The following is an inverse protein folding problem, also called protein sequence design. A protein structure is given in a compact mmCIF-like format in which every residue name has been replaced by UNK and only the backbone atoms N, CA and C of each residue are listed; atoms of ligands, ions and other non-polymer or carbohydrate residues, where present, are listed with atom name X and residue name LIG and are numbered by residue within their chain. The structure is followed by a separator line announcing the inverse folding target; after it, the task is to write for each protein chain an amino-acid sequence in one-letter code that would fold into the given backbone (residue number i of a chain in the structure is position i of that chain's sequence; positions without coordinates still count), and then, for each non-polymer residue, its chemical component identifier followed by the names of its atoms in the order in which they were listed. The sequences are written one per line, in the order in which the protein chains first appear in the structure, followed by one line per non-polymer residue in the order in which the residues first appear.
data_IF_761478271134
#
_entry.id   IF_761478271134
#
_cell.length_a   1.000
_cell.length_b   1.000
_cell.length_c   1.000
_cell.angle_alpha   90.00
_cell.angle_beta   90.00
_cell.angle_gamma   90.00
#
_symmetry.space_group_name_H-M   'P 1'
#
loop_
_entity.id
_entity.type
_entity.pdbx_description
1 polymer ?
#
# COMPACT_ATOMS: atom_id res chain seq x y z
N UNK A 1 15.82 3.00 11.26
CA UNK A 1 17.09 3.85 12.09
C UNK A 1 16.48 4.77 12.79
N UNK A 2 14.58 4.38 12.83
CA UNK A 2 13.58 5.20 13.44
C UNK A 2 13.85 6.49 13.47
N UNK A 3 14.06 7.14 12.07
CA UNK A 3 14.04 8.73 11.67
C UNK A 3 12.55 9.02 11.43
N UNK A 4 12.40 9.73 11.61
CA UNK A 4 11.18 10.77 10.97
C UNK A 4 11.81 12.16 10.40
N UNK A 5 10.95 12.58 8.98
CA UNK A 5 11.48 13.86 8.39
C UNK A 5 9.97 14.37 8.12
N UNK A 6 9.72 15.71 7.53
CA UNK A 6 8.87 16.46 6.74
C UNK A 6 9.55 17.33 5.72
N UNK A 7 9.23 16.13 4.57
CA UNK A 7 9.75 17.04 3.51
C UNK A 7 8.67 17.64 2.53
N UNK A 8 9.20 18.82 1.58
CA UNK A 8 8.11 19.55 0.73
C UNK A 8 7.78 18.65 -0.22
N UNK A 9 6.23 18.78 -0.73
CA UNK A 9 5.65 18.30 -0.99
C UNK A 9 4.76 18.62 -2.25
N UNK A 10 5.46 19.96 -2.59
CA UNK A 10 4.86 20.93 -3.63
C UNK A 10 5.37 19.98 -4.97
N UNK A 11 6.19 19.31 -5.16
CA UNK A 11 6.70 18.58 -6.83
C UNK A 11 5.62 17.99 -7.52
N UNK A 12 4.87 17.10 -6.39
CA UNK A 12 3.90 16.12 -6.44
C UNK A 12 2.53 16.75 -6.26
N UNK A 13 2.29 17.63 -5.88
CA UNK A 13 1.00 18.33 -5.81
C UNK A 13 -0.13 18.34 -7.24
N UNK A 14 -1.53 18.01 -7.30
CA UNK A 14 -2.14 17.76 -8.68
C UNK A 14 -1.17 16.66 -9.32
N UNK A 15 -0.42 15.67 -9.28
CA UNK A 15 -0.31 14.48 -9.79
C UNK A 15 -1.22 13.81 -9.29
N UNK A 16 -1.20 12.34 -10.73
CA UNK A 16 -2.14 11.14 -10.53
C UNK A 16 -0.92 10.34 -9.43
N UNK A 17 -1.53 9.40 -9.19
CA UNK A 17 -1.02 8.95 -8.15
C UNK A 17 0.22 7.98 -8.51
N UNK A 18 0.45 7.30 -10.04
CA UNK A 18 1.58 6.69 -10.53
C UNK A 18 2.36 7.52 -10.95
N UNK A 19 2.18 8.80 -11.46
CA UNK A 19 3.13 9.56 -11.56
C UNK A 19 4.20 10.42 -10.23
N UNK A 20 3.30 10.23 -9.65
CA UNK A 20 3.67 10.87 -8.26
C UNK A 20 4.54 9.58 -7.31
N UNK A 21 4.19 8.35 -7.65
CA UNK A 21 4.72 7.16 -6.93
C UNK A 21 6.16 7.47 -7.77
N UNK A 22 6.49 7.65 -9.05
CA UNK A 22 7.72 7.40 -9.60
C UNK A 22 8.47 8.29 -9.36
N UNK A 23 8.11 9.59 -9.26
CA UNK A 23 9.04 10.50 -8.74
C UNK A 23 9.32 10.68 -7.17
N UNK A 24 8.26 9.99 -6.20
CA UNK A 24 8.72 9.47 -4.91
C UNK A 24 9.96 8.18 -5.02
N UNK A 25 9.92 7.19 -6.21
CA UNK A 25 11.04 6.59 -5.80
C UNK A 25 12.19 6.96 -6.55
N UNK A 26 12.18 7.98 -7.37
CA UNK A 26 13.19 8.64 -7.97
C UNK A 26 14.09 9.46 -6.78
N UNK A 27 13.29 9.91 -6.02
CA UNK A 27 13.71 10.49 -4.75
C UNK A 27 14.22 9.95 -3.71
N UNK A 28 13.59 9.29 -2.95
CA UNK A 28 13.60 8.12 -2.28
C UNK A 28 14.24 6.75 -2.36
N UNK A 29 14.69 5.92 -3.80
CA UNK A 29 14.61 4.56 -4.39
C UNK A 29 13.72 3.59 -4.46
N UNK A 30 14.21 2.89 -4.61
CA UNK A 30 12.79 1.31 -4.84
C UNK A 30 12.38 0.84 -3.46
N UNK A 31 13.35 1.07 -2.44
CA UNK A 31 13.69 0.06 -1.31
C UNK A 31 12.48 1.00 -0.56
N UNK A 32 11.15 1.28 -0.68
CA UNK A 32 10.41 2.21 0.08
C UNK A 32 8.45 1.85 -0.30
N UNK A 33 7.93 1.20 0.47
CA UNK A 33 6.47 1.58 0.61
C UNK A 33 5.78 3.07 0.61
N UNK A 34 5.11 3.17 -0.28
CA UNK A 34 4.59 4.42 -0.15
C UNK A 34 2.86 4.25 0.42
N UNK A 35 2.44 5.39 0.57
CA UNK A 35 0.91 6.05 0.86
C UNK A 35 0.49 7.00 0.15
N UNK A 36 -0.27 7.43 -0.79
CA UNK A 36 -0.59 8.55 -1.01
C UNK A 36 -2.03 9.09 -1.71
N UNK A 37 -2.01 10.45 -1.56
CA UNK A 37 -2.93 11.42 -1.44
C UNK A 37 -3.42 11.76 -2.87
N UNK A 38 -4.32 11.10 -3.59
CA UNK A 38 -4.36 11.40 -5.02
C UNK A 38 -5.25 12.87 -5.10
N UNK A 39 -5.13 13.02 -6.07
CA UNK A 39 -5.85 14.83 -6.37
C UNK A 39 -7.36 15.50 -5.97
N UNK A 40 -8.19 13.61 -5.85
CA UNK A 40 -9.13 13.81 -4.94
C UNK A 40 -9.22 14.55 -3.68
N UNK A 41 -8.13 13.59 -2.54
CA UNK A 41 -7.84 13.80 -1.62
C UNK A 41 -7.13 15.39 -1.01
N UNK A 42 -6.78 16.12 -2.16
CA UNK A 42 -6.07 17.12 -1.95
C UNK A 42 -6.75 18.27 -2.08
N UNK A 43 -8.11 18.21 -2.80
CA UNK A 43 -9.38 19.17 -3.03
C UNK A 43 -10.36 18.31 -1.45
N UNK A 44 -9.86 18.04 -0.82
CA UNK A 44 -10.76 16.99 0.45
C UNK A 44 -12.41 16.26 -0.55
N UNK A 45 -12.14 15.97 -1.41
CA UNK A 45 -13.22 15.30 -1.82
C UNK A 45 -14.17 13.65 -1.10
N UNK A 46 -14.96 13.91 -0.50
CA UNK A 46 -15.45 12.96 0.18
C UNK A 46 -15.29 11.68 0.13
N UNK A 47 -15.02 11.38 -1.10
CA UNK A 47 -15.02 9.55 -1.75
C UNK A 47 -13.47 9.68 -1.81
N UNK A 48 -12.27 10.14 -1.72
CA UNK A 48 -10.80 9.71 -1.23
C UNK A 48 -10.54 8.88 -0.90
N UNK A 49 -9.93 7.94 -1.36
CA UNK A 49 -9.09 7.15 -0.78
C UNK A 49 -7.80 7.45 -0.86
N UNK A 50 -6.81 6.35 -0.18
CA UNK A 50 -5.60 6.59 0.14
C UNK A 50 -4.87 5.21 -0.84
N UNK A 51 -3.77 5.32 -1.64
CA UNK A 51 -3.59 4.36 -2.66
C UNK A 51 -2.20 4.12 -1.77
N UNK A 52 -1.79 2.85 -1.96
CA UNK A 52 -0.34 2.25 -1.53
C UNK A 52 0.11 1.76 -3.08
N UNK A 53 1.09 1.30 -1.95
CA UNK A 53 2.15 0.61 -3.67
C UNK A 53 2.26 -1.20 -3.09
N UNK A 54 1.71 -1.31 -4.25
CA UNK A 54 1.68 -3.40 -4.29
C UNK A 54 3.58 -3.56 -3.94
N UNK A 55 3.58 -4.54 -4.19
CA UNK A 55 4.97 -5.20 -4.31
C UNK A 55 5.69 -5.41 -5.03
N UNK A 56 4.83 -5.04 -6.87
CA UNK A 56 5.92 -4.45 -7.74
C UNK A 56 5.92 -2.65 -8.17
N UNK A 57 5.88 -2.29 -7.22
CA UNK A 57 5.96 -0.66 -6.63
C UNK A 57 4.90 0.10 -7.07
N UNK A 58 3.51 -0.63 -7.92
CA UNK A 58 2.39 0.18 -7.99
C UNK A 58 1.51 0.48 -6.72
N UNK A 59 1.00 1.89 -6.87
CA UNK A 59 -0.13 2.21 -6.14
C UNK A 59 -1.44 2.03 -6.51
N UNK A 60 -1.73 0.42 -6.00
CA UNK A 60 -2.75 -0.26 -6.87
C UNK A 60 -3.71 -0.70 -5.83
N UNK A 61 -3.12 -0.80 -4.42
CA UNK A 61 -3.70 -0.85 -3.36
C UNK A 61 -4.68 0.02 -2.64
N UNK A 62 -5.65 0.10 -2.31
CA UNK A 62 -6.23 0.93 -2.21
C UNK A 62 -7.50 1.37 -0.69
N UNK A 63 -7.17 2.12 0.68
CA UNK A 63 -7.80 2.46 1.34
C UNK A 63 -9.08 3.13 1.01
N UNK A 64 -10.07 2.99 0.18
CA UNK A 64 -11.21 3.59 -0.87
C UNK A 64 -12.72 3.93 0.16
N UNK A 65 -12.71 3.81 1.05
CA UNK A 65 -13.85 4.18 1.70
C UNK A 65 -13.51 4.48 2.96
N UNK A 66 -14.79 5.69 3.74
CA UNK A 66 -14.93 6.66 4.73
C UNK A 66 -14.35 7.71 4.82
N UNK A 67 -13.79 8.19 3.22
CA UNK A 67 -13.52 9.67 3.16
C UNK A 67 -11.82 9.64 3.53
N UNK A 68 -11.17 8.49 3.69
CA UNK A 68 -9.79 8.79 4.60
C UNK A 68 -8.85 9.26 3.76
N UNK A 69 -8.81 9.57 2.27
CA UNK A 69 -8.34 9.93 1.62
C UNK A 69 -8.56 12.06 1.76
N UNK A 70 -9.64 12.42 2.17
CA UNK A 70 -9.95 13.93 2.37
C UNK A 70 -9.61 14.02 3.62
N UNK A 71 -9.59 13.04 4.73
CA UNK A 71 -8.51 13.72 5.85
C UNK A 71 -7.27 13.53 5.74
N UNK A 72 -6.55 12.88 5.09
CA UNK A 72 -5.43 13.02 4.41
C UNK A 72 -4.45 13.96 3.93
N UNK A 73 -5.46 14.64 3.17
CA UNK A 73 -5.15 15.91 2.20
C UNK A 73 -5.88 17.06 3.39
N UNK A 74 -6.86 17.64 4.13
CA UNK A 74 -7.19 18.46 5.23
C UNK A 74 -5.75 18.46 6.11
N UNK A 75 -4.75 17.55 6.21
CA UNK A 75 -3.65 17.41 7.18
C UNK A 75 -2.25 18.29 6.43
N UNK A 76 -2.71 18.73 4.88
CA UNK A 76 -1.92 18.66 3.96
C UNK A 76 -0.73 17.79 3.91
N UNK A 77 -0.86 16.30 4.16
CA UNK A 77 0.24 15.72 3.60
C UNK A 77 -0.34 14.78 2.11
N UNK A 78 0.94 14.49 1.32
CA UNK A 78 0.83 14.45 0.07
C UNK A 78 1.10 13.00 -0.11
N UNK A 79 2.32 12.59 1.02
CA UNK A 79 2.27 10.98 0.85
C UNK A 79 3.37 10.65 2.36
N UNK A 80 3.01 9.86 2.41
CA UNK A 80 3.62 8.87 3.47
C UNK A 80 4.76 7.69 2.69
N UNK A 81 6.01 8.28 3.05
CA UNK A 81 6.99 7.40 2.65
C UNK A 81 8.09 6.27 3.46
N UNK A 82 8.19 5.29 3.19
CA UNK A 82 8.68 4.33 4.76
C UNK A 82 9.36 3.29 3.74
N UNK A 83 11.02 3.74 4.57
CA UNK A 83 11.86 2.64 4.11
C UNK A 83 11.54 0.96 4.94
N UNK A 84 11.46 0.31 3.23
CA UNK A 84 11.81 -1.33 3.51
C UNK A 84 13.06 -1.89 4.36
N UNK A 85 13.22 -1.42 5.40
CA UNK A 85 14.14 -1.92 6.19
C UNK A 85 14.02 -3.53 6.67
N UNK A 86 13.70 -3.82 8.22
CA UNK A 86 13.91 -4.94 8.82
C UNK A 86 12.62 -5.68 8.70
N UNK A 87 12.45 -7.33 8.57
CA UNK A 87 11.76 -7.52 9.65
C UNK A 87 11.42 -7.80 10.71
N UNK A 88 10.45 -7.67 11.30
CA UNK A 88 10.07 -7.21 12.87
C UNK A 88 10.25 -8.02 13.53
N UNK A 89 10.53 -8.25 14.82
CA UNK A 89 10.97 -9.24 15.62
C UNK A 89 9.36 -10.01 16.46
N UNK A 90 9.99 -11.79 15.39
CA UNK A 90 8.48 -12.79 16.43
C UNK A 90 9.23 -13.35 17.60
N UNK A 91 7.95 -13.40 18.84
CA UNK A 91 8.39 -14.02 19.79
C UNK A 91 8.77 -15.31 19.61
N UNK A 92 7.69 -16.03 18.58
CA UNK A 92 8.63 -17.27 18.66
C UNK A 92 8.52 -18.02 16.68
N UNK A 93 9.86 -17.80 16.16
CA UNK A 93 9.95 -17.19 14.82
C UNK A 93 9.90 -19.11 13.95
N UNK A 94 10.27 -19.90 14.97
CA UNK A 94 9.85 -21.24 14.63
C UNK A 94 8.23 -21.44 14.42
N UNK A 95 7.59 -21.05 15.23
CA UNK A 95 6.51 -21.47 15.60
C UNK A 95 5.46 -20.53 14.43
N UNK A 96 5.80 -18.88 14.04
CA UNK A 96 5.47 -17.89 12.64
C UNK A 96 5.34 -19.12 11.60
N UNK A 97 7.17 -19.66 11.44
CA UNK A 97 7.20 -20.11 10.43
C UNK A 97 6.10 -21.69 10.08
N UNK A 98 6.41 -22.60 10.86
CA UNK A 98 5.32 -23.72 10.42
C UNK A 98 3.88 -23.60 10.58
N UNK A 99 3.49 -22.32 11.24
CA UNK A 99 2.11 -21.35 11.16
C UNK A 99 1.99 -21.28 9.70
N UNK A 100 2.84 -20.34 8.79
CA UNK A 100 2.99 -20.16 7.17
C UNK A 100 2.81 -21.12 6.87
N UNK A 101 3.75 -22.23 6.73
CA UNK A 101 3.49 -23.33 6.16
C UNK A 101 2.54 -24.12 6.16
N UNK A 102 1.51 -24.44 7.13
CA UNK A 102 0.36 -24.89 7.37
C UNK A 102 -0.64 -24.64 6.92
N UNK A 103 -0.66 -22.91 7.03
CA UNK A 103 -1.74 -22.21 6.09
C UNK A 103 -1.62 -22.41 4.87
N UNK A 104 -0.44 -22.66 4.42
CA UNK A 104 -0.02 -22.52 2.84
C UNK A 104 -0.31 -23.84 2.28
N UNK A 105 -0.27 -24.97 3.11
CA UNK A 105 -0.83 -26.48 2.90
C UNK A 105 -2.14 -26.13 2.59
N UNK A 106 -2.94 -25.64 3.37
CA UNK A 106 -4.32 -25.95 3.57
C UNK A 106 -5.20 -24.63 2.15
N UNK A 107 -4.16 -23.51 1.76
CA UNK A 107 -4.46 -22.82 0.37
C UNK A 107 -4.25 -23.31 0.01
N UNK A 108 -3.23 -24.19 -0.52
CA UNK A 108 -3.29 -25.34 -1.69
C UNK A 108 -4.30 -26.36 -1.84
N UNK A 109 -4.66 -26.75 -1.01
CA UNK A 109 -5.79 -27.72 -0.83
C UNK A 109 -6.85 -27.59 -1.35
N UNK A 110 -7.39 -26.39 -0.88
CA UNK A 110 -8.77 -25.31 -1.37
C UNK A 110 -8.62 -25.55 -2.63
N UNK A 111 -9.66 -26.17 -2.99
CA UNK A 111 -10.47 -25.73 -4.51
C UNK A 111 -10.79 -24.12 -4.64
N UNK A 112 -11.51 -23.96 -4.57
CA UNK A 112 -12.00 -22.69 -4.65
C UNK A 112 -11.06 -21.65 -4.36
N UNK A 113 -9.85 -21.86 -3.66
CA UNK A 113 -8.95 -20.46 -3.67
C UNK A 113 -8.24 -21.14 -5.06
N UNK A 114 -7.27 -22.27 -5.46
CA UNK A 114 -6.60 -22.95 -6.44
C UNK A 114 -7.17 -22.67 -7.99
N UNK A 115 -8.58 -23.26 -7.90
CA UNK A 115 -8.94 -23.00 -8.94
C UNK A 115 -9.72 -21.88 -9.79
N UNK A 116 -10.60 -21.01 -8.68
CA UNK A 116 -11.39 -19.94 -8.98
C UNK A 116 -10.70 -18.66 -8.65
N UNK A 117 -10.24 -18.50 -7.23
CA UNK A 117 -9.48 -17.13 -6.95
C UNK A 117 -8.28 -16.67 -7.20
N UNK A 118 -7.36 -17.99 -7.24
CA UNK A 118 -6.23 -17.72 -8.38
C UNK A 118 -6.13 -17.38 -9.68
N UNK A 119 -7.24 -18.00 -10.59
CA UNK A 119 -7.13 -17.69 -12.06
C UNK A 119 -7.47 -16.35 -12.59
N UNK A 120 -8.87 -16.04 -11.31
CA UNK A 120 -9.76 -14.75 -12.14
C UNK A 120 -9.38 -14.18 -10.99
N UNK A 121 -8.97 -13.74 -9.54
CA UNK A 121 -9.38 -12.92 -8.21
C UNK A 121 -10.86 -12.71 -7.88
N UNK A 122 -10.68 -11.71 -7.64
CA UNK A 122 -12.00 -10.89 -6.46
C UNK A 122 -12.99 -10.95 -8.11
N UNK A 123 -12.24 -10.90 -9.28
CA UNK A 123 -13.75 -10.08 -10.30
C UNK A 123 -14.71 -11.34 -10.71
N UNK A 124 -14.34 -12.44 -10.71
CA UNK A 124 -15.02 -13.85 -10.92
C UNK A 124 -16.26 -13.75 -9.74
N UNK A 125 -16.33 -12.96 -8.53
CA UNK A 125 -17.50 -13.12 -7.80
C UNK A 125 -18.34 -11.77 -8.14
N UNK A 126 -18.37 -11.15 -9.14
CA UNK A 126 -19.23 -10.15 -9.52
C UNK A 126 -19.95 -10.13 -10.49
#
# INVERSE_FOLDING_TARGET
DGGIAFDDATPYLGKGNYAAAEMLYERYGRKVAIALCGPVGEYQGLLAGIAFSDKDLRPSRLAARGGVGAVMGSKRVKAIVVDLDKTPPFGDPRKVTDSIKRYTKMLREDSIVMNFYNKVGTMGMA
#
